data_IF_207592782385
#
_entry.id   IF_207592782385
#
_cell.length_a   1.000
_cell.length_b   1.000
_cell.length_c   1.000
_cell.angle_alpha   90.00
_cell.angle_beta   90.00
_cell.angle_gamma   90.00
#
_symmetry.space_group_name_H-M   'P 1'
#
loop_
_entity.id
_entity.type
_entity.pdbx_description
1 polymer ?
#
# COMPACT_ATOMS: atom_id res chain seq x y z
N UNK A 1 -9.74 16.97 60.38
CA UNK A 1 -10.41 15.80 59.85
C UNK A 1 -10.92 16.07 58.19
N UNK A 2 -11.68 17.73 57.71
CA UNK A 2 -11.56 17.95 56.54
C UNK A 2 -10.27 17.54 55.50
N UNK A 3 -9.05 18.15 56.02
CA UNK A 3 -7.94 17.69 55.16
C UNK A 3 -7.53 16.78 54.63
N UNK A 4 -8.01 15.69 55.95
CA UNK A 4 -7.64 14.59 55.80
C UNK A 4 -8.65 13.11 54.61
N UNK A 5 -9.48 13.79 54.78
CA UNK A 5 -10.84 13.69 53.90
C UNK A 5 -10.60 13.76 52.58
N UNK A 6 -10.47 15.04 52.18
CA UNK A 6 -9.60 15.69 50.84
C UNK A 6 -8.42 14.56 50.29
N UNK A 7 -7.61 14.27 51.20
CA UNK A 7 -6.33 13.56 50.80
C UNK A 7 -6.72 11.99 50.21
N UNK A 8 -7.69 11.36 51.34
CA UNK A 8 -8.30 10.34 50.54
C UNK A 8 -9.39 10.06 49.75
N UNK A 9 -9.96 11.21 49.40
CA UNK A 9 -11.03 11.39 48.44
C UNK A 9 -10.16 11.41 46.77
N UNK A 10 -9.22 12.09 46.96
CA UNK A 10 -7.91 12.60 45.90
C UNK A 10 -7.20 11.03 45.37
N UNK A 11 -6.86 10.22 46.60
CA UNK A 11 -6.70 9.21 46.37
C UNK A 11 -7.38 8.12 45.59
N UNK A 12 -8.70 8.03 45.80
CA UNK A 12 -9.56 7.13 45.61
C UNK A 12 -9.83 7.45 43.80
N UNK A 13 -9.77 9.29 43.80
CA UNK A 13 -10.02 9.33 42.73
C UNK A 13 -8.75 9.16 41.87
N UNK A 14 -7.83 9.14 41.75
CA UNK A 14 -6.61 8.66 40.68
C UNK A 14 -6.57 7.26 40.86
N UNK A 15 -6.73 6.38 41.96
CA UNK A 15 -7.24 4.97 41.52
C UNK A 15 -7.61 4.85 40.88
N UNK A 16 -9.23 5.13 40.73
CA UNK A 16 -10.38 5.36 39.58
C UNK A 16 -9.84 5.51 38.02
N UNK A 17 -8.63 6.86 37.89
CA UNK A 17 -8.35 7.05 36.79
C UNK A 17 -7.23 5.99 36.01
N UNK A 18 -6.52 5.43 36.94
CA UNK A 18 -5.37 4.55 36.34
C UNK A 18 -5.75 2.52 36.88
N UNK A 19 -7.22 2.57 36.87
CA UNK A 19 -7.95 1.58 36.12
C UNK A 19 -8.13 1.24 34.45
N UNK A 20 -7.87 1.95 33.99
CA UNK A 20 -8.19 2.12 32.44
C UNK A 20 -6.67 1.42 32.43
N UNK A 21 -6.54 0.01 32.96
CA UNK A 21 -5.84 -0.82 32.25
C UNK A 21 -6.98 -1.00 30.60
N UNK A 22 -6.78 -0.31 29.71
CA UNK A 22 -7.26 -0.63 28.49
C UNK A 22 -6.79 -2.84 28.54
N UNK A 23 -7.72 -3.58 28.56
CA UNK A 23 -8.16 -4.88 27.93
C UNK A 23 -7.97 -4.69 27.20
N UNK A 24 -6.99 -5.21 26.19
CA UNK A 24 -6.31 -4.65 25.02
C UNK A 24 -6.78 -6.26 24.73
N UNK A 25 -7.68 -6.80 24.33
CA UNK A 25 -8.15 -7.62 24.28
C UNK A 25 -8.41 -7.98 22.65
N UNK A 26 -7.69 -7.82 21.98
CA UNK A 26 -6.81 -8.02 20.68
C UNK A 26 -7.71 -9.54 20.66
N UNK A 27 -8.34 -9.56 20.02
CA UNK A 27 -9.06 -11.15 19.74
C UNK A 27 -7.40 -11.75 19.14
N UNK A 28 -6.93 -12.74 19.40
CA UNK A 28 -5.77 -13.43 18.95
C UNK A 28 -6.35 -14.37 18.29
N UNK A 29 -5.37 -14.81 17.09
CA UNK A 29 -5.26 -15.92 16.53
C UNK A 29 -5.26 -17.54 17.08
N UNK A 30 -5.82 -18.26 16.76
CA UNK A 30 -5.44 -19.73 17.64
C UNK A 30 -4.86 -20.13 16.78
N UNK A 31 -4.96 -19.89 15.51
CA UNK A 31 -3.61 -20.80 14.41
C UNK A 31 -3.33 -19.65 13.38
N UNK A 32 -2.77 -19.87 12.63
CA UNK A 32 -2.04 -18.79 11.29
C UNK A 32 -1.46 -19.84 10.49
N UNK A 33 -1.46 -19.98 9.23
CA UNK A 33 -1.27 -21.20 7.82
C UNK A 33 -0.74 -20.25 6.84
N UNK A 34 0.38 -20.96 6.25
CA UNK A 34 1.13 -20.36 5.63
C UNK A 34 1.04 -21.11 4.16
N UNK A 35 0.39 -20.85 2.68
CA UNK A 35 0.62 -21.44 1.39
C UNK A 35 1.79 -20.67 0.46
N UNK A 36 2.37 -21.26 0.34
CA UNK A 36 2.75 -20.74 -0.87
C UNK A 36 2.16 -20.91 -1.86
N UNK A 37 2.20 -19.56 -2.91
CA UNK A 37 1.24 -19.49 -3.98
C UNK A 37 2.51 -19.38 -5.09
N UNK A 38 2.14 -19.51 -6.54
CA UNK A 38 2.82 -19.30 -7.48
C UNK A 38 3.17 -17.90 -7.60
N UNK A 39 4.96 -17.92 -7.58
CA UNK A 39 5.00 -16.28 -7.85
C UNK A 39 5.26 -15.94 -9.12
N UNK A 40 5.56 -16.73 -10.01
CA UNK A 40 5.12 -16.15 -11.55
C UNK A 40 3.82 -15.81 -11.93
N UNK A 41 2.42 -16.35 -11.58
CA UNK A 41 1.05 -16.22 -11.12
C UNK A 41 1.29 -14.42 -10.40
N UNK A 42 1.81 -14.38 -9.69
CA UNK A 42 2.14 -13.47 -8.87
C UNK A 42 2.77 -11.94 -8.90
N UNK A 43 3.68 -12.23 -9.95
CA UNK A 43 4.52 -11.35 -10.37
C UNK A 43 3.59 -10.82 -11.67
N UNK A 44 2.93 -11.35 -12.68
CA UNK A 44 2.01 -11.35 -13.58
C UNK A 44 0.53 -10.16 -12.78
N UNK A 45 -0.08 -10.70 -12.04
CA UNK A 45 -0.51 -9.85 -10.98
C UNK A 45 -0.27 -8.12 -10.53
N UNK A 46 1.05 -8.34 -10.35
CA UNK A 46 1.72 -7.30 -9.64
C UNK A 46 2.52 -6.14 -10.95
N UNK A 47 2.91 -6.81 -12.06
CA UNK A 47 2.81 -6.23 -13.23
C UNK A 47 1.68 -5.60 -13.97
N UNK A 48 0.78 -6.24 -14.00
CA UNK A 48 -0.39 -5.55 -14.66
C UNK A 48 -0.68 -3.71 -14.28
N UNK A 49 -0.50 -3.70 -12.92
CA UNK A 49 -0.88 -2.31 -12.22
C UNK A 49 0.58 -1.47 -12.33
N UNK A 50 1.22 -2.34 -12.23
CA UNK A 50 2.58 -1.18 -12.25
C UNK A 50 3.59 -0.84 -13.87
N UNK A 51 2.67 -1.61 -15.02
CA UNK A 51 3.12 -1.27 -16.17
C UNK A 51 2.71 -0.06 -16.38
N UNK A 52 1.07 0.42 -15.73
CA UNK A 52 0.77 2.01 -16.35
C UNK A 52 1.54 2.08 -15.41
N UNK A 53 1.72 2.22 -14.31
CA UNK A 53 2.50 3.60 -13.47
C UNK A 53 3.83 3.92 -14.18
N UNK A 54 4.58 3.03 -15.14
CA UNK A 54 5.85 3.01 -15.38
C UNK A 54 5.49 3.97 -16.83
N UNK A 55 4.47 3.31 -17.72
CA UNK A 55 3.99 4.36 -18.70
C UNK A 55 3.60 5.57 -18.58
N UNK A 56 3.11 5.74 -17.77
CA UNK A 56 2.37 7.17 -17.44
C UNK A 56 3.71 7.81 -16.50
N UNK A 57 4.37 7.40 -15.68
CA UNK A 57 6.03 8.35 -15.27
C UNK A 57 6.51 8.44 -16.25
N UNK A 58 6.95 7.59 -17.02
CA UNK A 58 8.23 8.38 -18.31
C UNK A 58 7.55 9.44 -19.36
N UNK A 59 5.79 10.18 -19.07
CA UNK A 59 5.43 11.56 -19.84
C UNK A 59 6.28 12.78 -19.26
N UNK A 60 6.18 13.67 -19.76
CA UNK A 60 6.33 15.01 -19.27
C UNK A 60 5.00 15.55 -18.93
N UNK A 61 4.11 15.40 -19.71
CA UNK A 61 2.78 16.04 -19.76
C UNK A 61 1.67 14.79 -20.47
N UNK A 62 0.47 14.71 -20.34
CA UNK A 62 -0.66 14.20 -20.82
C UNK A 62 -1.83 15.57 -21.27
N UNK A 63 -2.58 14.38 -22.44
CA UNK A 63 -3.74 15.29 -22.62
C UNK A 63 -4.90 14.77 -21.45
N UNK A 64 -6.08 15.36 -21.24
CA UNK A 64 -7.20 15.20 -20.31
C UNK A 64 -7.83 13.93 -20.98
N UNK A 65 -7.44 13.37 -21.82
CA UNK A 65 -8.45 12.31 -22.15
C UNK A 65 -7.08 11.27 -22.04
N UNK A 66 -6.09 11.36 -21.93
CA UNK A 66 -5.24 10.34 -22.00
C UNK A 66 -5.05 10.31 -20.28
N UNK A 67 -5.54 11.29 -19.39
CA UNK A 67 -5.45 11.21 -17.84
C UNK A 67 -6.52 10.42 -17.12
N UNK A 68 -7.60 10.26 -18.24
CA UNK A 68 -9.17 10.18 -17.50
C UNK A 68 -9.10 8.19 -17.76
N UNK A 69 -8.12 8.05 -18.83
CA UNK A 69 -7.58 6.33 -19.67
C UNK A 69 -6.84 6.11 -18.28
N UNK A 70 -6.13 6.85 -18.04
CA UNK A 70 -4.79 6.53 -16.66
C UNK A 70 -6.03 6.30 -15.83
N UNK A 71 -6.67 6.46 -15.38
CA UNK A 71 -7.56 6.40 -13.94
C UNK A 71 -8.52 5.39 -14.22
N UNK A 72 -9.08 5.13 -15.31
CA UNK A 72 -10.09 4.01 -15.62
C UNK A 72 -8.71 2.87 -15.90
N UNK A 73 -7.68 2.70 -16.13
CA UNK A 73 -6.78 1.88 -15.99
C UNK A 73 -6.07 1.32 -14.96
N UNK A 74 -6.15 2.35 -13.85
CA UNK A 74 -5.75 1.85 -12.75
C UNK A 74 -6.83 1.65 -11.77
N UNK A 75 -8.13 1.75 -12.33
CA UNK A 75 -9.60 1.08 -11.61
C UNK A 75 -9.28 -0.72 -11.47
N UNK A 76 -9.26 -0.03 -12.97
CA UNK A 76 -9.19 -1.77 -13.61
C UNK A 76 -8.15 -2.69 -12.64
N UNK A 77 -6.55 -2.16 -12.69
CA UNK A 77 -5.54 -2.89 -12.49
C UNK A 77 -6.02 -3.55 -11.03
N UNK A 78 -6.39 -2.14 -9.98
CA UNK A 78 -6.47 -2.58 -8.58
C UNK A 78 -8.15 -2.59 -8.17
N UNK A 79 -8.82 -3.62 -8.91
CA UNK A 79 -10.51 -3.79 -8.70
C UNK A 79 -11.12 -2.66 -8.09
N UNK A 80 -11.29 -1.86 -8.40
CA UNK A 80 -11.94 -0.16 -8.16
C UNK A 80 -11.83 -0.16 -6.48
N UNK A 81 -10.41 -0.33 -6.21
CA UNK A 81 -9.72 -0.07 -5.29
C UNK A 81 -9.77 1.72 -4.65
N UNK A 82 -10.54 2.05 -3.86
CA UNK A 82 -10.69 3.59 -3.88
C UNK A 82 -10.11 4.02 -3.10
N UNK A 83 -9.26 3.43 -2.11
CA UNK A 83 -8.59 4.52 -0.81
C UNK A 83 -7.16 5.01 -1.84
N UNK A 84 -6.80 4.32 -2.93
CA UNK A 84 -5.54 4.84 -3.52
C UNK A 84 -5.79 6.31 -4.32
N UNK A 85 -5.07 7.60 -4.04
CA UNK A 85 -5.90 8.94 -5.26
C UNK A 85 -4.11 8.72 -6.20
N UNK A 86 -4.25 7.83 -6.84
CA UNK A 86 -3.17 7.81 -7.97
C UNK A 86 -3.18 9.02 -8.72
N UNK A 87 -4.13 9.97 -9.25
CA UNK A 87 -3.77 11.49 -9.25
C UNK A 87 -3.19 12.28 -8.66
N UNK A 88 -3.49 12.07 -7.33
CA UNK A 88 -2.84 13.42 -6.20
C UNK A 88 -1.28 12.83 -6.59
N UNK A 89 -0.83 11.48 -6.88
CA UNK A 89 0.45 11.02 -6.52
C UNK A 89 1.17 11.66 -8.42
N UNK A 90 0.62 11.33 -9.41
CA UNK A 90 1.30 11.63 -10.34
C UNK A 90 1.18 12.76 -10.85
N UNK A 91 0.19 13.73 -10.59
CA UNK A 91 -0.03 14.70 -11.48
C UNK A 91 -0.09 15.77 -10.30
N UNK A 92 0.27 17.15 -10.84
CA UNK A 92 -0.10 18.29 -10.03
C UNK A 92 -1.22 18.73 -9.50
N UNK A 93 -1.81 18.61 -8.35
CA UNK A 93 -3.40 19.50 -8.12
C UNK A 93 -4.00 20.08 -8.47
N UNK A 94 -3.71 21.07 -8.86
CA UNK A 94 -3.79 22.60 -9.66
C UNK A 94 -4.37 22.82 -10.94
N UNK A 95 -3.48 21.38 -11.86
CA UNK A 95 -4.01 20.85 -12.84
C UNK A 95 -4.95 20.02 -13.14
N UNK A 96 -5.29 18.92 -12.36
CA UNK A 96 -6.34 17.84 -12.66
C UNK A 96 -7.62 18.29 -12.06
N UNK A 97 -7.52 19.39 -10.82
CA UNK A 97 -8.67 19.90 -10.70
C UNK A 97 -9.57 20.68 -11.38
N UNK A 98 -8.66 21.94 -12.53
CA UNK A 98 -9.06 22.87 -13.12
C UNK A 98 -9.43 22.11 -14.76
N UNK A 99 -10.61 22.24 -14.89
CA UNK A 99 -11.38 21.58 -15.76
C UNK A 99 -10.49 22.13 -17.23
N UNK A 100 -10.37 23.42 -17.39
CA UNK A 100 -9.71 24.01 -18.42
C UNK A 100 -8.43 23.52 -18.86
N UNK A 101 -7.92 23.27 -18.20
CA UNK A 101 -6.46 22.45 -18.14
C UNK A 101 -6.46 21.49 -19.15
N UNK A 102 -5.70 21.58 -20.36
CA UNK A 102 -6.11 20.94 -21.67
C UNK A 102 -4.89 19.87 -21.34
N UNK A 103 -3.57 20.01 -20.75
CA UNK A 103 -2.28 19.33 -20.73
C UNK A 103 -1.90 19.39 -19.49
N UNK A 104 -1.99 18.54 -18.95
CA UNK A 104 -1.46 18.34 -17.01
C UNK A 104 -0.41 17.60 -17.27
N UNK A 105 0.86 18.04 -15.97
CA UNK A 105 1.83 17.84 -15.93
C UNK A 105 2.20 16.52 -14.66
N UNK A 106 3.20 15.70 -14.99
CA UNK A 106 3.40 14.70 -14.47
C UNK A 106 4.22 15.19 -13.27
N UNK A 107 3.51 14.83 -12.16
CA UNK A 107 4.84 15.50 -10.67
C UNK A 107 5.75 14.54 -10.34
N UNK A 108 7.23 15.12 -10.60
CA UNK A 108 8.80 14.80 -10.59
C UNK A 108 9.12 14.70 -9.60
N UNK A 109 8.79 14.83 -8.64
CA UNK A 109 9.28 14.66 -7.13
C UNK A 109 8.91 13.72 -6.64
N UNK A 110 7.81 12.39 -6.84
CA UNK A 110 7.58 11.67 -6.54
C UNK A 110 8.47 10.61 -7.66
N UNK A 111 8.68 9.46 -6.48
CA UNK A 111 9.21 8.22 -7.25
C UNK A 111 8.53 6.81 -6.83
N UNK A 112 8.23 5.99 -8.15
CA UNK A 112 7.32 4.75 -7.55
C UNK A 112 8.22 3.85 -8.00
N UNK A 113 8.46 3.06 -7.10
CA UNK A 113 9.58 1.76 -7.33
C UNK A 113 8.60 0.77 -7.86
N UNK A 114 8.98 0.16 -8.45
CA UNK A 114 8.12 -0.74 -9.52
C UNK A 114 9.00 -2.12 -10.26
N UNK A 115 8.45 -3.35 -10.23
CA UNK A 115 8.95 -4.30 -10.62
C UNK A 115 9.45 -4.45 -11.79
N UNK A 116 9.80 -3.48 -12.84
CA UNK A 116 10.05 -2.80 -13.85
C UNK A 116 11.66 -1.88 -13.57
N UNK A 117 11.90 -1.65 -12.59
CA UNK A 117 12.88 -0.73 -12.30
C UNK A 117 14.00 -1.76 -11.33
N UNK A 118 15.72 -1.89 -11.83
CA UNK A 118 16.31 -2.46 -11.38
C UNK A 118 16.61 -3.33 -10.08
N UNK A 119 16.40 -4.16 -9.47
CA UNK A 119 16.91 -4.58 -7.93
C UNK A 119 15.24 -4.74 -7.47
N UNK A 120 14.74 -4.24 -7.98
CA UNK A 120 12.98 -4.07 -7.40
C UNK A 120 12.37 -5.84 -8.14
N UNK A 121 12.20 -6.19 -7.02
CA UNK A 121 11.62 -7.78 -7.22
C UNK A 121 10.60 -8.16 -6.48
N UNK A 122 9.36 -9.12 -6.81
CA UNK A 122 8.69 -9.72 -6.25
C UNK A 122 9.67 -11.50 -4.92
N UNK A 123 9.53 -11.07 -4.45
CA UNK A 123 10.39 -12.03 -3.13
C UNK A 123 9.57 -13.20 -2.51
N UNK A 124 8.64 -12.77 -2.54
CA UNK A 124 7.15 -13.66 -1.75
C UNK A 124 5.48 -13.81 -2.02
N UNK A 125 5.17 -14.83 -2.48
CA UNK A 125 3.76 -15.01 -2.67
C UNK A 125 2.90 -16.02 -1.83
N UNK A 126 2.14 -15.72 -1.17
CA UNK A 126 1.41 -16.33 0.36
C UNK A 126 0.45 -16.40 0.17
N UNK A 127 -0.56 -17.20 0.50
CA UNK A 127 -1.91 -17.27 1.25
C UNK A 127 -1.94 -17.50 2.39
N UNK A 128 -1.86 -16.48 3.47
CA UNK A 128 -2.20 -17.02 5.19
C UNK A 128 -3.30 -16.57 5.36
N UNK A 129 -3.77 -17.60 5.78
CA UNK A 129 -4.96 -18.17 6.59
C UNK A 129 -4.84 -17.67 7.82
N UNK A 130 -5.70 -16.93 8.20
CA UNK A 130 -6.12 -17.13 10.11
C UNK A 130 -6.97 -16.83 10.48
N UNK A 131 -6.97 -17.67 11.47
CA UNK A 131 -8.00 -18.67 12.13
C UNK A 131 -8.26 -18.23 13.80
N UNK A 132 -9.54 -17.76 14.09
CA UNK A 132 -9.65 -17.34 15.57
C UNK A 132 -10.47 -18.42 15.86
N UNK A 133 -11.11 -17.79 17.46
CA UNK A 133 -12.20 -18.65 18.28
C UNK A 133 -14.02 -18.60 17.52
N UNK A 134 -13.85 -17.54 17.11
CA UNK A 134 -15.19 -17.05 16.34
C UNK A 134 -14.79 -17.43 15.35
N UNK A 135 -15.39 -18.00 13.80
CA UNK A 135 -15.40 -18.36 13.07
C UNK A 135 -15.63 -17.26 11.62
N UNK A 136 -15.94 -16.14 12.35
CA UNK A 136 -16.72 -15.10 11.55
C UNK A 136 -15.16 -14.25 11.47
N UNK A 137 -14.18 -14.47 12.31
CA UNK A 137 -12.98 -13.19 12.28
C UNK A 137 -11.60 -14.07 11.25
N UNK A 138 -12.31 -15.36 10.98
CA UNK A 138 -11.60 -15.81 10.10
C UNK A 138 -11.45 -15.83 8.63
N UNK A 139 -9.52 -15.33 8.63
CA UNK A 139 -9.39 -14.53 7.17
C UNK A 139 -8.30 -15.47 6.44
N UNK A 140 -8.81 -15.17 4.84
CA UNK A 140 -7.64 -15.42 4.00
C UNK A 140 -7.30 -14.88 3.20
N UNK A 141 -5.66 -13.92 3.09
CA UNK A 141 -5.32 -13.24 2.88
C UNK A 141 -4.24 -13.39 1.62
N UNK A 142 -4.42 -13.34 0.14
CA UNK A 142 -2.86 -13.53 -0.64
C UNK A 142 -1.91 -12.46 -0.58
N UNK A 143 -1.09 -12.61 -0.28
CA UNK A 143 -0.27 -11.16 0.26
C UNK A 143 1.18 -11.86 -0.54
N UNK A 144 1.37 -10.43 -1.62
CA UNK A 144 2.52 -10.71 -2.64
C UNK A 144 3.27 -9.68 -2.16
N UNK A 145 4.70 -9.62 -2.30
CA UNK A 145 6.06 -8.91 -1.79
C UNK A 145 6.77 -8.78 -2.45
N UNK A 146 6.93 -7.36 -2.99
CA UNK A 146 7.95 -7.05 -3.64
C UNK A 146 9.05 -6.64 -2.62
N UNK A 147 9.99 -6.08 -3.06
CA UNK A 147 11.74 -5.52 -2.46
C UNK A 147 12.39 -5.01 -3.46
N UNK A 148 13.30 -3.89 -3.01
CA UNK A 148 14.17 -3.64 -3.29
C UNK A 148 15.70 -4.61 -2.58
N UNK A 149 16.06 -4.91 -3.44
CA UNK A 149 17.31 -6.01 -3.49
C UNK A 149 18.60 -5.22 -3.49
N UNK A 150 18.76 -3.97 -4.10
CA UNK A 150 20.25 -2.91 -4.29
C UNK A 150 20.80 -2.69 -3.00
N UNK A 151 21.60 -1.87 -3.29
CA UNK A 151 22.36 -1.25 -2.07
C UNK A 151 22.33 0.19 -1.99
N UNK A 152 21.05 1.22 -2.72
CA UNK A 152 20.28 2.06 -2.31
C UNK A 152 20.31 2.62 -0.97
N UNK A 153 20.77 3.61 -0.18
CA UNK A 153 20.42 3.73 1.14
C UNK A 153 19.00 4.35 1.30
N UNK A 154 18.99 5.30 0.52
CA UNK A 154 17.36 5.65 0.26
C UNK A 154 16.40 4.55 0.21
N UNK A 155 16.50 3.50 -0.65
CA UNK A 155 15.13 2.84 -1.17
C UNK A 155 16.00 1.33 0.48
N UNK A 156 16.63 1.69 1.24
CA UNK A 156 16.98 0.84 2.26
C UNK A 156 15.40 0.23 3.13
N UNK A 157 15.41 -1.00 3.05
CA UNK A 157 14.47 -1.52 4.06
C UNK A 157 13.11 -1.35 3.07
N UNK A 158 13.02 -0.90 1.89
CA UNK A 158 11.70 -0.37 1.28
C UNK A 158 11.40 -1.85 0.83
N UNK A 159 9.85 -2.44 0.87
CA UNK A 159 8.95 -3.26 0.61
C UNK A 159 7.26 -3.17 0.35
N UNK A 160 6.67 -3.20 -0.48
CA UNK A 160 5.50 -3.27 -0.13
C UNK A 160 5.14 -4.59 -0.51
N UNK A 161 3.14 -4.83 -0.08
CA UNK A 161 2.46 -5.87 -0.18
C UNK A 161 1.12 -5.52 -0.61
N UNK A 162 1.08 -6.26 -1.75
CA UNK A 162 0.07 -6.23 -2.42
C UNK A 162 -0.96 -7.20 -1.74
N UNK A 163 -2.28 -6.60 -1.44
CA UNK A 163 -2.80 -7.71 -0.46
C UNK A 163 -4.49 -8.16 -1.12
N UNK A 164 -4.79 -9.10 -1.43
CA UNK A 164 -6.12 -9.86 -2.16
C UNK A 164 -6.88 -10.66 -1.26
N UNK A 165 -8.16 -10.66 -1.55
CA UNK A 165 -8.71 -11.11 -0.78
C UNK A 165 -10.13 -11.85 -1.27
N UNK A 166 -10.77 -13.25 -1.41
CA UNK A 166 -11.42 -14.02 -1.82
C UNK A 166 -13.25 -12.93 -2.28
N UNK A 167 -13.68 -12.75 -3.67
CA UNK A 167 -14.79 -11.99 -3.76
C UNK A 167 -15.97 -13.65 -3.29
N UNK A 168 -17.13 -13.49 -3.80
CA UNK A 168 -18.37 -14.29 -3.49
C UNK A 168 -18.03 -15.13 -5.08
N UNK A 169 -17.28 -14.77 -5.83
CA UNK A 169 -16.99 -16.00 -7.15
C UNK A 169 -15.57 -16.84 -7.07
N UNK A 170 -14.36 -16.69 -5.50
CA UNK A 170 -13.89 -17.45 -5.13
C UNK A 170 -12.10 -16.74 -5.64
N UNK A 171 -12.68 -15.43 -6.39
CA UNK A 171 -11.43 -14.88 -7.29
C UNK A 171 -10.74 -13.72 -6.41
N UNK A 172 -9.36 -14.13 -6.26
CA UNK A 172 -8.57 -12.86 -5.68
C UNK A 172 -9.03 -11.56 -6.58
N UNK A 173 -8.85 -10.40 -5.35
CA UNK A 173 -9.64 -9.34 -5.31
C UNK A 173 -8.99 -8.57 -4.70
N UNK A 174 -7.75 -7.69 -5.49
CA UNK A 174 -7.20 -6.61 -4.26
C UNK A 174 -7.80 -5.61 -3.56
N UNK A 175 -7.57 -5.21 -2.36
CA UNK A 175 -7.81 -4.77 -1.21
C UNK A 175 -6.84 -3.89 -0.64
N UNK A 176 -6.17 -3.57 -0.80
CA UNK A 176 -5.08 -2.70 0.05
C UNK A 176 -3.54 -3.24 -0.41
N UNK A 177 -2.89 -2.02 0.09
CA UNK A 177 -1.37 -2.18 0.17
C UNK A 177 -0.41 -2.05 1.22
N UNK A 178 0.08 -3.14 2.00
CA UNK A 178 1.09 -2.63 3.01
C UNK A 178 2.40 -2.55 2.79
N UNK A 179 2.85 -2.33 4.12
CA UNK A 179 4.97 -2.38 3.96
C UNK A 179 4.99 -0.91 4.11
N UNK A 180 6.65 -0.85 3.83
CA UNK A 180 7.37 0.37 4.56
C UNK A 180 7.67 1.08 2.77
N UNK A 181 6.89 1.85 2.64
CA UNK A 181 6.89 2.84 1.66
C UNK A 181 7.40 4.01 1.66
N UNK A 182 8.83 4.31 0.98
CA UNK A 182 9.60 5.82 1.12
C UNK A 182 9.51 6.14 -0.57
N UNK A 183 8.59 7.19 -0.99
CA UNK A 183 7.74 7.28 -2.21
C UNK A 183 8.26 9.34 -2.67
N UNK A 184 9.29 9.42 -1.41
CA UNK A 184 9.65 10.77 -1.67
C UNK A 184 10.54 11.37 -0.95
N UNK A 185 11.47 12.43 -0.76
CA UNK A 185 12.49 12.79 -0.55
C UNK A 185 13.61 13.86 -0.97
N UNK A 186 14.91 14.34 -0.71
CA UNK A 186 15.70 14.80 -1.40
C UNK A 186 16.31 14.49 -2.49
N UNK A 187 16.28 14.44 -3.46
CA UNK A 187 17.06 13.69 -4.60
C UNK A 187 16.36 12.82 -4.81
N UNK A 188 15.22 12.11 -4.08
CA UNK A 188 14.43 11.01 -4.88
C UNK A 188 13.61 11.97 -6.02
N UNK A 189 13.28 12.00 -7.80
CA UNK A 189 12.57 11.86 -8.51
C UNK A 189 12.14 10.63 -9.19
N UNK A 190 11.40 11.22 -10.27
CA UNK A 190 10.47 10.12 -11.24
C UNK A 190 10.89 9.14 -11.74
N UNK A 191 12.79 9.39 -11.89
CA UNK A 191 13.13 8.59 -12.86
C UNK A 191 14.80 8.22 -12.05
N UNK A 192 14.40 8.25 -10.70
CA UNK A 192 15.10 7.75 -9.41
C UNK A 192 15.89 6.36 -9.86
N UNK A 193 15.29 5.84 -10.18
CA UNK A 193 15.88 4.61 -9.99
C UNK A 193 15.59 3.82 -11.56
N UNK A 194 16.94 3.31 -12.24
CA UNK A 194 16.61 2.74 -13.93
C UNK A 194 16.06 1.83 -13.66
N UNK A 195 14.94 1.65 -15.12
CA UNK A 195 14.04 0.78 -15.64
C UNK A 195 15.30 -0.59 -16.06
N UNK A 196 14.86 -1.91 -16.00
CA UNK A 196 15.20 -3.12 -16.31
C UNK A 196 15.43 -3.16 -17.70
N UNK A 197 16.53 -3.56 -18.31
CA UNK A 197 16.37 -3.61 -19.85
C UNK A 197 15.57 -4.78 -20.08
N UNK A 198 14.24 -4.50 -20.89
CA UNK A 198 13.32 -4.70 -21.65
C UNK A 198 13.95 -6.07 -22.79
N UNK A 199 14.09 -7.13 -22.88
CA UNK A 199 14.26 -7.83 -23.57
C UNK A 199 13.12 -8.20 -24.22
N UNK A 200 13.01 -7.41 -25.53
CA UNK A 200 11.99 -7.48 -26.52
C UNK A 200 11.99 -9.01 -26.97
#
# INVERSE_FOLDING_TARGET
MKRSVLIFISIIFTMILYSCEAADSKIKPIKTEEIDFDIDVATQMVKKGEKIIVDIAGKDTVSRQEFNEFLNDMDDAFDGYKEVKWEYMFFYNQEFEDEKVSKLHLNKDMFYPTVYHKDVEVVSAKIVNTYYQDEFFNTSILTIKEEYLGNDGKLKDWYREYLYKKNDDGEWVFYGFGGHVNLSGNGITSDYLELKETTQ
#
